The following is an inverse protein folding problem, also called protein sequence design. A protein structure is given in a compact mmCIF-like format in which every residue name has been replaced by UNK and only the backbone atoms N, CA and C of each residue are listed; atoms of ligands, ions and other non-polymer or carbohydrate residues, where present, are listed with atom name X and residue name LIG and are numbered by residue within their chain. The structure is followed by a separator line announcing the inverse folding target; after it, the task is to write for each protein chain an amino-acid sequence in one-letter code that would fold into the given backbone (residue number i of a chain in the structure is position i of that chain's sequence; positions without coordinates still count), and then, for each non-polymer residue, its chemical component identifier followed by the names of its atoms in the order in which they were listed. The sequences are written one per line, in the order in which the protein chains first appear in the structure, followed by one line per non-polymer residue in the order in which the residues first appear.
data_IF_918751233485
#
_entry.id   IF_918751233485
#
_cell.length_a   1.000
_cell.length_b   1.000
_cell.length_c   1.000
_cell.angle_alpha   90.00
_cell.angle_beta   90.00
_cell.angle_gamma   90.00
#
_symmetry.space_group_name_H-M   'P 1'
#
loop_
_entity.id
_entity.type
_entity.pdbx_description
1 polymer ?
#
# COMPACT_ATOMS: atom_id res chain seq x y z
N UNK A 1 31.17 -6.15 -32.23
CA UNK A 1 29.68 -5.41 -33.24
C UNK A 1 28.21 -5.29 -31.99
N UNK A 2 27.90 -4.83 -31.88
CA UNK A 2 26.61 -4.92 -31.36
C UNK A 2 25.20 -5.57 -32.33
N UNK A 3 24.46 -6.12 -32.37
CA UNK A 3 23.53 -6.64 -33.21
C UNK A 3 22.71 -5.06 -32.88
N UNK A 4 22.60 -4.69 -34.00
CA UNK A 4 21.56 -3.58 -34.62
C UNK A 4 19.96 -4.25 -34.06
N UNK A 5 19.56 -3.31 -32.97
CA UNK A 5 18.36 -3.15 -32.33
C UNK A 5 17.23 -3.15 -33.46
N UNK A 6 15.82 -4.24 -33.67
CA UNK A 6 15.38 -3.69 -34.63
C UNK A 6 14.58 -2.47 -34.61
N UNK A 7 14.35 -1.94 -35.88
CA UNK A 7 14.02 -1.06 -35.96
C UNK A 7 12.71 -0.52 -35.75
N UNK A 8 12.07 -1.15 -35.26
CA UNK A 8 10.45 -1.93 -34.92
C UNK A 8 10.16 -0.15 -34.13
N UNK A 9 9.75 0.72 -34.76
CA UNK A 9 9.29 1.67 -34.18
C UNK A 9 8.17 1.24 -33.21
N UNK A 10 8.39 1.41 -32.08
CA UNK A 10 7.29 1.55 -30.84
C UNK A 10 5.90 1.86 -31.23
N UNK A 11 5.08 1.57 -32.09
CA UNK A 11 3.58 2.05 -32.10
C UNK A 11 2.95 1.81 -30.96
N UNK A 12 3.21 2.96 -30.23
CA UNK A 12 2.39 3.41 -28.67
C UNK A 12 0.86 3.12 -29.28
N UNK A 13 0.04 2.70 -30.34
CA UNK A 13 -0.79 2.28 -30.69
C UNK A 13 -1.47 1.02 -30.59
N UNK A 14 -0.62 0.23 -31.02
CA UNK A 14 -0.70 -1.02 -31.22
C UNK A 14 0.56 -1.89 -30.63
N UNK A 15 0.04 -2.59 -29.51
CA UNK A 15 1.03 -3.89 -28.78
C UNK A 15 0.01 -4.77 -29.53
N UNK A 16 1.07 -5.63 -30.87
CA UNK A 16 1.29 -6.82 -31.13
C UNK A 16 0.53 -7.65 -30.72
N UNK A 17 -0.32 -8.37 -31.43
CA UNK A 17 -0.62 -9.38 -30.83
C UNK A 17 0.01 -11.04 -30.26
N UNK A 18 1.29 -10.90 -30.84
CA UNK A 18 2.92 -11.25 -30.06
C UNK A 18 3.29 -10.53 -29.38
N UNK A 19 2.71 -9.62 -28.87
CA UNK A 19 3.40 -9.04 -27.49
C UNK A 19 2.61 -9.08 -26.48
N UNK A 20 1.24 -9.38 -26.79
CA UNK A 20 0.27 -9.42 -25.89
C UNK A 20 0.55 -11.51 -25.68
N UNK A 21 0.58 -12.05 -26.16
CA UNK A 21 0.86 -13.27 -26.08
C UNK A 21 2.08 -13.52 -24.98
N UNK A 22 2.91 -12.51 -25.46
CA UNK A 22 4.27 -12.62 -24.51
C UNK A 22 4.30 -12.42 -23.17
N UNK A 23 4.01 -10.91 -23.43
CA UNK A 23 3.58 -10.24 -21.72
C UNK A 23 2.48 -11.14 -20.75
N UNK A 24 1.40 -12.02 -21.75
CA UNK A 24 0.24 -12.83 -20.90
C UNK A 24 1.14 -13.70 -20.07
N UNK A 25 2.17 -14.68 -21.26
CA UNK A 25 2.65 -15.66 -20.86
C UNK A 25 3.97 -15.50 -19.44
N UNK A 26 4.33 -13.66 -19.48
CA UNK A 26 5.32 -13.33 -18.35
C UNK A 26 4.70 -13.17 -17.43
N UNK A 27 3.51 -12.30 -17.08
CA UNK A 27 2.46 -12.39 -16.08
C UNK A 27 1.98 -13.77 -15.76
N UNK A 28 1.69 -14.54 -16.19
CA UNK A 28 1.43 -15.66 -15.85
C UNK A 28 2.48 -16.58 -15.04
N UNK A 29 3.86 -16.08 -15.51
CA UNK A 29 5.05 -17.05 -14.97
C UNK A 29 5.31 -16.14 -13.41
N UNK A 30 5.05 -14.97 -13.69
CA UNK A 30 5.24 -14.32 -12.41
C UNK A 30 4.09 -14.31 -11.20
N UNK A 31 2.42 -15.00 -11.89
CA UNK A 31 1.54 -14.80 -10.84
C UNK A 31 1.98 -16.21 -10.38
N UNK A 32 2.73 -16.92 -10.27
CA UNK A 32 2.35 -18.36 -9.63
C UNK A 32 3.93 -17.76 -8.61
N UNK A 33 4.11 -17.02 -8.03
CA UNK A 33 5.48 -16.38 -7.24
C UNK A 33 4.66 -15.84 -6.19
N UNK A 34 4.33 -16.30 -5.24
CA UNK A 34 3.66 -15.69 -3.92
C UNK A 34 4.65 -14.47 -3.14
N UNK A 35 4.45 -13.41 -3.95
CA UNK A 35 5.67 -12.43 -3.55
C UNK A 35 5.29 -10.88 -3.08
N UNK A 36 4.51 -11.79 -1.46
CA UNK A 36 4.32 -10.08 -0.19
C UNK A 36 5.76 -9.24 -0.44
N UNK A 37 5.06 -7.62 -0.13
CA UNK A 37 6.18 -7.43 0.23
C UNK A 37 7.43 -7.48 1.29
N UNK A 38 8.42 -7.75 1.51
CA UNK A 38 9.68 -8.05 1.89
C UNK A 38 9.75 -9.44 2.27
N UNK A 39 9.56 -10.54 1.69
CA UNK A 39 9.36 -12.02 1.91
C UNK A 39 9.89 -12.39 0.94
N UNK A 40 10.26 -13.78 1.52
CA UNK A 40 11.23 -15.08 0.62
C UNK A 40 10.51 -14.47 -1.03
N UNK A 41 9.16 -14.26 -0.97
CA UNK A 41 8.68 -14.85 -2.54
C UNK A 41 8.97 -13.51 -3.44
N UNK A 42 9.40 -12.71 -2.76
CA UNK A 42 9.59 -11.17 -3.12
C UNK A 42 11.06 -11.15 -3.84
N UNK A 43 11.92 -12.07 -3.10
CA UNK A 43 13.20 -12.18 -3.54
C UNK A 43 12.87 -12.92 -4.53
N UNK A 44 12.37 -14.22 -4.64
CA UNK A 44 12.41 -14.69 -5.94
C UNK A 44 11.33 -14.42 -7.17
N UNK A 45 10.89 -13.24 -7.14
CA UNK A 45 10.55 -12.74 -8.09
C UNK A 45 11.81 -11.38 -8.52
N UNK A 46 12.30 -10.92 -7.88
CA UNK A 46 13.30 -10.16 -8.38
C UNK A 46 14.62 -11.09 -8.71
N UNK A 47 15.06 -11.89 -8.56
CA UNK A 47 16.00 -13.25 -9.26
C UNK A 47 15.26 -13.38 -10.56
N UNK A 48 13.69 -13.46 -10.53
CA UNK A 48 13.30 -13.77 -11.99
C UNK A 48 13.39 -12.73 -12.91
N UNK A 49 13.24 -11.14 -11.88
CA UNK A 49 13.05 -10.34 -13.21
C UNK A 49 14.41 -10.19 -14.07
N UNK A 50 15.81 -10.33 -12.44
CA UNK A 50 16.58 -10.18 -12.90
C UNK A 50 17.57 -10.78 -14.26
N UNK A 51 16.72 -12.12 -13.70
CA UNK A 51 17.50 -13.44 -14.95
C UNK A 51 16.65 -12.92 -15.99
N UNK A 52 15.40 -11.66 -16.27
CA UNK A 52 15.12 -11.77 -17.63
C UNK A 52 16.10 -10.36 -18.45
N UNK A 53 15.77 -9.57 -17.59
CA UNK A 53 16.66 -8.30 -17.73
C UNK A 53 17.92 -8.96 -18.82
N UNK A 54 18.55 -10.06 -17.84
CA UNK A 54 20.20 -10.30 -18.14
C UNK A 54 19.81 -10.89 -19.17
N UNK A 55 18.63 -11.87 -19.56
CA UNK A 55 18.15 -12.32 -21.31
C UNK A 55 18.26 -11.77 -22.47
N UNK A 56 17.36 -10.17 -21.74
CA UNK A 56 17.83 -9.40 -22.75
C UNK A 56 19.02 -8.20 -23.37
N UNK A 57 19.77 -8.68 -22.51
CA UNK A 57 20.92 -7.97 -22.42
C UNK A 57 21.53 -6.70 -21.53
N UNK A 58 20.51 -6.56 -20.52
CA UNK A 58 20.96 -5.74 -19.65
C UNK A 58 22.04 -6.03 -18.43
N UNK A 59 22.78 -5.58 -18.05
CA UNK A 59 23.49 -5.39 -16.50
C UNK A 59 22.13 -4.87 -15.21
N UNK A 60 22.06 -6.34 -14.55
CA UNK A 60 20.79 -6.34 -13.85
C UNK A 60 21.38 -6.65 -12.52
N UNK A 61 21.32 -5.60 -11.38
CA UNK A 61 21.46 -6.13 -9.91
C UNK A 61 20.43 -6.00 -9.32
N UNK A 62 20.42 -7.04 -8.04
CA UNK A 62 19.58 -6.81 -6.44
C UNK A 62 20.32 -5.92 -5.43
N UNK A 63 19.85 -4.90 -5.02
CA UNK A 63 19.48 -4.12 -4.28
C UNK A 63 18.79 -4.40 -3.13
N UNK A 64 19.54 -4.78 -1.59
CA UNK A 64 18.52 -4.97 -0.89
C UNK A 64 18.64 -4.01 0.21
N UNK A 65 17.46 -3.98 0.33
CA UNK A 65 17.13 -2.42 1.68
C UNK A 65 16.34 -2.67 3.06
N UNK A 66 16.82 -2.27 4.00
CA UNK A 66 15.80 -2.70 5.08
C UNK A 66 14.21 -1.91 4.96
N UNK A 67 13.65 -2.96 5.44
CA UNK A 67 12.21 -2.65 5.38
C UNK A 67 11.15 -3.26 6.56
N UNK A 68 10.37 -3.35 6.57
CA UNK A 68 9.22 -3.76 7.79
C UNK A 68 8.03 -4.76 6.93
N UNK A 69 7.77 -6.28 6.99
CA UNK A 69 7.28 -6.88 6.67
C UNK A 69 5.53 -6.31 6.58
N UNK A 70 4.88 -5.53 7.35
CA UNK A 70 4.01 -5.16 7.52
C UNK A 70 3.69 -3.71 7.92
N UNK A 71 2.95 -2.99 7.67
CA UNK A 71 1.87 -1.66 7.63
C UNK A 71 1.11 -1.61 8.19
N UNK A 72 0.15 -2.68 8.21
CA UNK A 72 -1.06 -2.79 9.54
C UNK A 72 -1.09 -2.33 10.45
N UNK A 73 0.04 -2.73 11.22
CA UNK A 73 0.25 -3.09 12.63
C UNK A 73 0.08 -1.84 13.29
N UNK A 74 0.22 -0.86 12.79
CA UNK A 74 0.39 0.59 13.19
C UNK A 74 -0.91 0.77 13.17
N UNK A 75 -1.33 1.20 11.86
CA UNK A 75 -2.79 1.38 11.58
C UNK A 75 -4.05 0.58 12.27
N UNK A 76 -3.48 -0.63 12.56
CA UNK A 76 -4.74 -1.53 13.61
C UNK A 76 -4.74 -0.65 15.11
N UNK A 77 -3.91 -1.00 15.21
CA UNK A 77 -3.16 -0.56 16.77
C UNK A 77 -3.91 0.88 17.02
N UNK A 78 -3.72 1.93 15.79
CA UNK A 78 -4.45 3.33 15.94
C UNK A 78 -6.16 3.41 15.83
N UNK A 79 -6.13 2.57 15.18
CA UNK A 79 -7.74 1.99 14.71
C UNK A 79 -8.67 1.29 16.46
N UNK A 80 -7.51 0.33 17.00
CA UNK A 80 -8.50 0.03 17.71
C UNK A 80 -8.75 0.63 18.77
N UNK A 81 -7.69 1.39 19.13
CA UNK A 81 -7.53 2.62 20.31
C UNK A 81 -8.87 3.41 19.65
N UNK A 82 -9.13 3.78 18.76
CA UNK A 82 -10.32 4.77 18.38
C UNK A 82 -11.45 4.16 18.62
N UNK A 83 -11.56 2.55 18.58
CA UNK A 83 -12.64 1.50 18.91
C UNK A 83 -13.10 1.93 20.39
N UNK A 84 -11.80 1.70 21.02
CA UNK A 84 -11.40 1.98 22.61
C UNK A 84 -12.28 3.35 23.27
N UNK A 85 -11.50 3.84 22.66
CA UNK A 85 -12.25 5.44 22.66
C UNK A 85 -13.45 5.83 22.61
N UNK A 86 -14.29 5.40 21.32
CA UNK A 86 -15.54 5.14 21.12
C UNK A 86 -16.80 4.59 22.20
N UNK A 87 -16.31 3.26 22.40
CA UNK A 87 -16.90 2.80 23.77
C UNK A 87 -17.23 3.29 24.86
N UNK A 88 -15.62 4.19 25.15
CA UNK A 88 -15.04 4.52 26.70
C UNK A 88 -16.50 6.08 26.38
N UNK A 89 -15.94 6.76 25.64
CA UNK A 89 -17.58 7.96 25.23
C UNK A 89 -18.56 7.51 25.21
N UNK A 90 -18.88 6.61 24.75
CA UNK A 90 -20.48 5.96 24.79
C UNK A 90 -20.79 5.41 26.30
N UNK A 91 -19.70 5.14 27.30
CA UNK A 91 -20.15 4.18 28.47
C UNK A 91 -20.00 5.72 29.16
N UNK A 92 -19.21 7.03 28.47
CA UNK A 92 -20.00 8.55 29.98
C UNK A 92 -18.38 8.52 30.01
N UNK A 93 -17.30 7.97 30.03
CA UNK A 93 -16.00 7.81 30.29
C UNK A 93 -15.37 8.97 29.42
N UNK A 94 -15.55 10.49 29.29
CA UNK A 94 -15.35 11.43 28.24
C UNK A 94 -13.86 11.38 27.99
N UNK A 95 -12.81 11.31 29.45
CA UNK A 95 -11.59 11.43 29.59
C UNK A 95 -10.93 10.18 28.68
N UNK A 96 -10.92 9.20 29.09
CA UNK A 96 -10.87 8.01 28.66
C UNK A 96 -10.77 8.13 26.75
N UNK A 97 -12.16 8.32 26.62
CA UNK A 97 -12.53 8.63 25.06
C UNK A 97 -11.56 9.32 24.56
N UNK A 98 -11.65 10.77 24.72
CA UNK A 98 -11.01 11.36 24.19
C UNK A 98 -9.23 11.31 24.24
N UNK A 99 -8.73 10.52 24.85
CA UNK A 99 -7.10 9.98 25.38
C UNK A 99 -6.99 9.13 24.57
N UNK A 100 -7.99 8.12 24.34
CA UNK A 100 -7.78 6.80 23.13
C UNK A 100 -7.68 7.40 21.77
N UNK A 101 -8.99 8.18 21.56
CA UNK A 101 -9.32 8.77 20.27
C UNK A 101 -7.87 9.75 19.67
N UNK A 102 -7.23 10.31 20.75
CA UNK A 102 -5.83 11.18 20.60
C UNK A 102 -4.72 10.72 20.01
N UNK A 103 -4.38 9.23 20.98
CA UNK A 103 -3.35 8.24 21.00
C UNK A 103 -3.78 7.84 19.36
N UNK A 104 -5.05 7.19 19.15
CA UNK A 104 -5.24 6.51 17.58
C UNK A 104 -4.66 7.58 16.82
N UNK A 105 -5.62 8.58 16.36
CA UNK A 105 -5.41 9.68 15.60
C UNK A 105 -3.88 9.63 15.31
N UNK A 106 -3.07 10.02 16.76
CA UNK A 106 -1.88 10.42 16.32
C UNK A 106 -0.84 9.24 16.03
N UNK A 107 -0.77 7.96 15.77
CA UNK A 107 -0.49 6.70 15.77
C UNK A 107 -0.66 6.83 14.33
N UNK A 108 -1.36 6.60 13.48
CA UNK A 108 -2.03 6.57 12.05
C UNK A 108 -1.34 7.81 11.49
N UNK A 109 -1.45 8.98 12.07
CA UNK A 109 -1.23 10.41 11.11
C UNK A 109 0.42 10.22 11.39
N UNK A 110 0.88 9.77 12.51
CA UNK A 110 2.86 9.66 12.23
C UNK A 110 3.00 8.03 11.65
N UNK A 111 2.11 7.79 10.94
CA UNK A 111 2.55 6.42 10.01
C UNK A 111 3.11 6.84 8.50
N UNK A 112 1.85 8.02 8.06
CA UNK A 112 1.98 8.43 6.91
C UNK A 112 3.44 9.41 6.77
N UNK A 113 3.49 10.19 7.25
CA UNK A 113 5.18 10.77 7.03
C UNK A 113 6.68 9.80 7.21
N UNK A 114 7.36 9.55 5.71
CA UNK A 114 8.49 8.70 5.31
C UNK A 114 9.44 8.84 6.33
N UNK A 115 9.42 9.78 7.14
CA UNK A 115 10.82 10.28 8.07
C UNK A 115 10.23 9.74 9.82
N UNK A 116 9.09 9.72 9.97
CA UNK A 116 8.74 10.17 11.62
C UNK A 116 7.68 8.40 11.92
N UNK A 117 8.14 7.61 11.32
CA UNK A 117 7.13 5.95 11.66
C UNK A 117 7.60 5.59 12.88
N UNK A 118 7.44 6.22 14.00
CA UNK A 118 7.61 5.54 15.12
C UNK A 118 7.38 4.03 15.67
N UNK A 119 6.36 3.96 15.46
CA UNK A 119 5.71 3.02 15.53
C UNK A 119 6.19 1.41 14.62
N UNK A 120 6.53 1.60 13.59
CA UNK A 120 7.65 0.70 12.76
C UNK A 120 8.69 0.01 13.33
N UNK A 121 9.03 1.29 13.61
CA UNK A 121 10.91 0.66 14.68
C UNK A 121 10.86 -0.24 15.62
N UNK A 122 9.33 -0.59 16.09
CA UNK A 122 8.78 -1.46 17.39
C UNK A 122 8.72 -2.75 16.41
N UNK A 123 8.53 -3.11 14.90
CA UNK A 123 7.89 -4.02 14.12
C UNK A 123 9.66 -4.81 13.98
N UNK A 124 9.37 -5.59 13.73
CA UNK A 124 10.73 -6.89 13.16
C UNK A 124 11.30 -6.34 11.71
N UNK A 125 12.46 -6.33 11.50
CA UNK A 125 13.21 -5.91 10.54
C UNK A 125 12.78 -6.76 9.54
N UNK A 126 12.63 -6.46 8.44
CA UNK A 126 12.72 -7.38 7.06
C UNK A 126 13.80 -7.04 6.05
N UNK A 127 14.12 -7.36 4.88
CA UNK A 127 14.79 -7.21 3.68
C UNK A 127 13.72 -6.84 2.13
N UNK A 128 13.86 -5.92 1.92
CA UNK A 128 12.72 -5.48 0.84
C UNK A 128 13.99 -6.00 -0.73
N UNK A 129 14.13 -6.13 -2.05
CA UNK A 129 14.89 -6.07 -2.84
C UNK A 129 14.37 -5.45 -3.57
N UNK A 130 15.34 -4.88 -5.01
CA UNK A 130 14.84 -3.61 -5.98
C UNK A 130 15.88 -4.37 -6.66
N UNK A 131 15.14 -4.25 -8.08
CA UNK A 131 16.34 -5.15 -9.49
C UNK A 131 16.49 -3.99 -9.97
N UNK A 132 17.61 -3.74 -9.99
CA UNK A 132 18.20 -2.15 -10.93
C UNK A 132 18.92 -2.56 -12.23
N UNK A 133 18.73 -2.34 -13.38
CA UNK A 133 19.32 -2.21 -14.16
C UNK A 133 19.04 -1.18 -15.39
N UNK A 134 20.62 -1.09 -15.96
CA UNK A 134 21.11 -0.09 -16.54
C UNK A 134 20.95 -0.38 -18.01
N UNK A 135 20.57 0.60 -19.20
CA UNK A 135 20.27 0.51 -20.19
C UNK A 135 20.72 1.68 -20.93
N UNK A 136 21.36 1.78 -22.54
CA UNK A 136 21.92 2.78 -23.13
C UNK A 136 23.24 3.54 -23.34
N UNK A 137 23.08 4.25 -23.73
CA UNK A 137 24.58 4.74 -23.64
C UNK A 137 24.76 5.58 -22.72
N UNK A 138 25.84 5.03 -22.25
CA UNK A 138 27.02 5.92 -20.77
C UNK A 138 27.08 7.20 -21.08
N UNK A 139 27.17 7.84 -21.91
CA UNK A 139 27.89 9.13 -22.36
C UNK A 139 26.56 9.99 -22.42
N UNK A 140 25.17 9.52 -22.62
CA UNK A 140 23.93 10.10 -22.36
C UNK A 140 24.13 11.20 -21.80
N UNK A 141 23.91 12.65 -21.86
CA UNK A 141 23.29 13.66 -21.19
C UNK A 141 22.15 13.82 -20.03
N UNK A 142 21.10 12.43 -20.45
CA UNK A 142 19.69 12.13 -20.05
C UNK A 142 19.61 11.05 -19.97
N UNK A 143 18.94 11.06 -18.39
CA UNK A 143 18.54 9.29 -18.09
C UNK A 143 17.13 9.59 -17.95
N UNK A 144 16.16 8.51 -18.41
CA UNK A 144 14.98 8.32 -18.02
C UNK A 144 14.57 7.27 -16.74
N UNK A 145 14.55 7.51 -16.07
CA UNK A 145 13.72 6.19 -14.91
C UNK A 145 12.68 5.90 -14.73
N UNK A 146 12.95 4.93 -15.02
CA UNK A 146 10.99 3.62 -14.90
C UNK A 146 11.35 3.16 -13.64
N UNK A 147 10.15 3.32 -13.08
CA UNK A 147 9.95 2.65 -11.88
C UNK A 147 8.81 1.76 -11.65
N UNK A 148 8.66 0.63 -10.99
CA UNK A 148 7.62 -0.39 -11.16
C UNK A 148 8.00 -1.16 -9.41
N UNK A 149 6.51 -1.49 -9.22
CA UNK A 149 6.86 -2.61 -8.13
C UNK A 149 6.50 -4.03 -8.84
N UNK A 150 7.56 -4.80 -8.68
CA UNK A 150 7.00 -5.84 -8.24
C UNK A 150 6.76 -7.10 -6.98
N UNK A 151 6.41 -6.45 -6.22
CA UNK A 151 5.67 -7.44 -4.96
C UNK A 151 4.06 -7.28 -5.49
N UNK A 152 3.53 -8.13 -4.62
CA UNK A 152 2.50 -8.19 -4.60
C UNK A 152 1.49 -7.82 -3.57
N UNK A 153 0.61 -7.12 -3.38
CA UNK A 153 -0.16 -6.60 -2.40
C UNK A 153 -1.03 -7.68 -1.98
N UNK A 154 -0.99 -7.72 -0.65
CA UNK A 154 -1.58 -8.81 0.32
C UNK A 154 -3.36 -8.90 -0.22
N UNK A 155 -3.97 -10.01 -0.11
CA UNK A 155 -5.34 -10.34 -0.30
C UNK A 155 -6.23 -9.87 1.05
N UNK A 156 -6.78 -8.97 1.08
CA UNK A 156 -7.74 -8.88 2.31
C UNK A 156 -9.07 -8.05 1.80
N UNK A 157 -9.87 -7.73 2.90
CA UNK A 157 -10.98 -7.49 2.81
C UNK A 157 -11.53 -6.01 2.05
N UNK A 158 -10.22 -5.14 2.79
CA UNK A 158 -10.09 -3.64 2.16
C UNK A 158 -9.79 -3.57 0.53
N UNK A 159 -9.38 -4.70 0.31
CA UNK A 159 -9.00 -4.73 -1.55
C UNK A 159 -9.81 -5.41 -2.17
N UNK A 160 -11.29 -5.88 -1.82
CA UNK A 160 -11.70 -6.71 -2.27
C UNK A 160 -12.48 -6.10 -2.72
N UNK A 161 -12.68 -6.47 -4.41
CA UNK A 161 -13.33 -5.37 -5.91
C UNK A 161 -14.58 -4.99 -5.67
N UNK A 162 -15.53 -5.75 -5.39
CA UNK A 162 -16.80 -5.31 -4.43
C UNK A 162 -17.01 -4.13 -3.85
N UNK A 163 -15.90 -3.52 -3.42
CA UNK A 163 -15.83 -2.04 -2.30
C UNK A 163 -15.67 -1.21 -3.34
N UNK A 164 -14.75 -0.77 -4.18
CA UNK A 164 -14.50 0.14 -5.08
C UNK A 164 -15.75 -0.22 -6.03
N UNK A 165 -16.59 -1.08 -6.00
CA UNK A 165 -17.55 -1.19 -7.17
C UNK A 165 -18.96 -0.49 -6.12
N UNK A 166 -19.25 -0.91 -4.83
CA UNK A 166 -19.82 -0.15 -4.43
C UNK A 166 -20.20 1.46 -3.56
N UNK A 167 -18.57 1.94 -4.08
CA UNK A 167 -18.48 3.26 -3.83
C UNK A 167 -18.64 3.78 -5.29
N UNK A 168 -18.31 3.52 -6.19
CA UNK A 168 -18.39 4.05 -7.05
C UNK A 168 -20.11 4.08 -7.92
N UNK A 169 -20.99 3.24 -7.22
CA UNK A 169 -22.51 3.02 -7.62
C UNK A 169 -22.90 4.56 -6.84
N UNK A 170 -22.72 4.58 -5.43
CA UNK A 170 -23.00 5.74 -4.62
C UNK A 170 -22.96 7.28 -5.47
N UNK A 171 -22.20 7.53 -6.37
CA UNK A 171 -21.46 8.83 -6.87
C UNK A 171 -21.26 9.72 -5.90
N UNK A 172 -21.36 9.04 -4.61
CA UNK A 172 -20.52 9.96 -3.43
C UNK A 172 -19.14 10.99 -3.66
N UNK A 173 -18.64 9.86 -4.72
CA UNK A 173 -16.64 10.04 -4.66
C UNK A 173 -15.81 10.76 -6.11
N UNK A 174 -17.20 10.30 -6.68
CA UNK A 174 -16.69 11.40 -8.45
C UNK A 174 -16.59 12.21 -8.71
N UNK A 175 -16.39 12.92 -7.47
CA UNK A 175 -15.57 15.02 -8.15
C UNK A 175 -14.32 14.57 -7.24
N UNK A 176 -13.89 13.66 -6.63
CA UNK A 176 -12.18 13.29 -6.15
C UNK A 176 -11.30 12.80 -6.73
N UNK A 177 -10.62 13.54 -7.45
CA UNK A 177 -9.68 12.94 -8.15
C UNK A 177 -8.49 11.92 -7.98
N UNK A 178 -8.43 11.70 -6.38
CA UNK A 178 -7.26 10.87 -5.36
C UNK A 178 -8.36 9.69 -4.95
N UNK A 179 -7.83 8.32 -4.52
CA UNK A 179 -8.80 7.66 -3.82
C UNK A 179 -8.07 7.72 -2.25
N UNK A 180 -8.43 8.65 -1.55
CA UNK A 180 -8.07 9.10 -0.05
C UNK A 180 -9.20 8.62 0.40
N UNK A 181 -10.40 7.87 0.01
CA UNK A 181 -11.79 7.33 0.35
C UNK A 181 -11.35 6.30 1.68
N UNK A 182 -10.17 5.14 1.29
CA UNK A 182 -10.29 4.41 1.87
C UNK A 182 -9.78 4.24 3.62
N UNK A 183 -8.35 5.32 3.46
CA UNK A 183 -8.44 5.95 4.96
C UNK A 183 -9.92 6.95 5.26
N UNK A 184 -10.26 7.50 4.68
CA UNK A 184 -11.31 8.14 5.63
C UNK A 184 -12.07 7.59 6.65
N UNK A 185 -12.83 6.04 6.72
CA UNK A 185 -13.25 5.68 8.00
C UNK A 185 -11.72 5.28 9.12
N UNK A 186 -10.65 5.27 8.16
CA UNK A 186 -9.12 4.44 8.96
C UNK A 186 -9.31 6.12 10.23
N UNK A 187 -9.20 6.91 9.10
CA UNK A 187 -8.96 8.37 10.35
C UNK A 187 -9.96 8.63 11.38
N UNK A 188 -10.83 8.51 10.65
CA UNK A 188 -12.09 8.84 11.00
C UNK A 188 -12.71 8.55 12.29
N UNK A 189 -12.48 7.21 12.56
CA UNK A 189 -13.03 6.54 13.91
C UNK A 189 -12.49 7.12 14.98
N UNK A 190 -11.16 7.08 14.88
CA UNK A 190 -10.43 8.01 15.91
C UNK A 190 -10.69 9.75 16.27
N UNK A 191 -11.01 9.94 15.35
CA UNK A 191 -11.17 11.14 15.18
C UNK A 191 -12.09 12.15 15.86
N UNK A 192 -13.34 11.19 15.44
CA UNK A 192 -15.22 10.89 16.04
C UNK A 192 -14.93 10.54 17.16
N UNK A 193 -14.37 10.07 17.98
CA UNK A 193 -13.79 9.28 19.19
C UNK A 193 -13.79 10.39 20.36
N UNK A 194 -12.50 11.50 19.85
CA UNK A 194 -12.17 12.76 20.54
C UNK A 194 -13.38 13.91 20.37
N UNK A 195 -14.27 13.69 19.41
CA UNK A 195 -15.66 14.67 18.58
C UNK A 195 -16.10 14.29 19.70
N UNK A 196 -16.72 13.41 20.01
CA UNK A 196 -17.88 12.60 20.60
C UNK A 196 -17.13 12.89 22.13
N UNK A 197 -16.00 12.29 22.28
CA UNK A 197 -16.13 12.90 24.19
C UNK A 197 -15.96 14.16 24.39
N UNK A 198 -15.83 15.04 23.59
CA UNK A 198 -15.81 16.17 23.90
C UNK A 198 -17.20 17.22 24.11
N UNK A 199 -17.90 16.74 22.71
CA UNK A 199 -19.30 17.13 22.93
C UNK A 199 -20.37 16.21 23.72
N UNK A 200 -19.65 15.34 24.33
CA UNK A 200 -20.70 13.93 25.15
C UNK A 200 -21.79 13.10 24.13
N UNK A 201 -21.88 13.11 22.71
CA UNK A 201 -22.53 12.82 21.86
C UNK A 201 -22.57 11.42 21.91
N UNK A 202 -23.34 10.58 22.77
CA UNK A 202 -23.57 8.73 22.98
C UNK A 202 -23.73 8.12 21.15
N UNK A 203 -24.35 9.06 20.14
CA UNK A 203 -24.44 8.38 18.81
C UNK A 203 -23.38 8.89 18.48
N UNK A 204 -22.06 9.69 18.59
CA UNK A 204 -20.88 10.36 17.53
C UNK A 204 -20.27 8.67 18.04
N UNK A 205 -19.90 8.64 19.51
CA UNK A 205 -19.44 7.70 20.46
C UNK A 205 -19.47 6.73 19.97
N UNK A 206 -21.19 5.65 19.54
CA UNK A 206 -21.15 4.30 18.65
C UNK A 206 -20.73 4.31 17.48
N UNK A 207 -21.07 5.42 16.46
CA UNK A 207 -20.59 5.41 15.42
C UNK A 207 -18.65 5.65 14.67
N UNK A 208 -18.17 6.20 15.98
CA UNK A 208 -16.79 6.17 15.97
C UNK A 208 -16.53 4.31 16.33
N UNK A 209 -16.95 4.13 17.24
CA UNK A 209 -16.65 2.61 17.78
C UNK A 209 -16.93 1.95 16.50
N UNK A 210 -18.17 2.18 15.59
CA UNK A 210 -18.67 1.02 14.98
C UNK A 210 -17.32 1.12 13.79
N UNK A 211 -16.94 2.41 13.26
CA UNK A 211 -15.78 2.73 12.63
C UNK A 211 -14.34 2.05 12.11
N UNK A 212 -14.31 2.35 13.42
CA UNK A 212 -12.81 1.98 14.41
C UNK A 212 -12.59 0.30 14.02
N UNK A 213 -13.74 -0.05 14.81
CA UNK A 213 -13.93 -1.80 14.56
C UNK A 213 -13.87 -1.95 13.20
N UNK A 214 -14.53 -1.59 12.51
CA UNK A 214 -14.64 -2.06 10.91
C UNK A 214 -12.82 -1.60 10.51
N UNK A 215 -12.48 -0.83 10.38
CA UNK A 215 -11.17 -0.67 9.91
C UNK A 215 -10.11 -1.41 10.67
N UNK A 216 -10.35 -2.04 11.88
CA UNK A 216 -9.44 -2.67 12.65
C UNK A 216 -9.56 -3.93 12.10
N UNK A 217 -10.68 -4.53 11.82
CA UNK A 217 -10.62 -5.80 11.00
C UNK A 217 -10.83 -5.75 9.59
N UNK A 218 -10.53 -4.73 8.95
CA UNK A 218 -10.09 -4.87 7.87
C UNK A 218 -8.29 -4.98 7.26
N UNK A 219 -7.94 -4.75 8.81
CA UNK A 219 -6.32 -4.82 8.81
C UNK A 219 -5.33 -5.79 9.56
N UNK A 220 -7.01 -6.96 10.19
CA UNK A 220 -6.29 -8.32 10.59
C UNK A 220 -6.85 -9.23 10.25
#
# INVERSE_FOLDING_TARGET
MPNPVPDDTFDVTGIGHSDQQWLRARLEELERIDRPSASAGELQAAEWLKARFEELGADARIETEPAHGTYWWPIGIGTFAGMLGGLAAAAGRRLAGAVLGVFGSAVIARDFPPHSRPMRRLLAKRSTHNVVCELGDPEATRTVVFVSHHDAAHAGLIFHPGIPKLVAKTGLFTKLDTSPMLMAPVMGGPVLAVVAAVTGSKKLAKLAAVLSAGSTAAMV
#
